data_IF_640755895645
#
_entry.id   IF_640755895645
#
_cell.length_a   1.000
_cell.length_b   1.000
_cell.length_c   1.000
_cell.angle_alpha   90.00
_cell.angle_beta   90.00
_cell.angle_gamma   90.00
#
_symmetry.space_group_name_H-M   'P 1'
#
loop_
_entity.id
_entity.type
_entity.pdbx_description
1 polymer ?
#
# COMPACT_ATOMS: atom_id res chain seq x y z
N UNK A 1 27.51 47.17 -6.77
CA UNK A 1 26.92 46.27 -5.64
C UNK A 1 26.31 45.69 -6.34
N UNK A 2 26.43 44.29 -6.60
CA UNK A 2 25.89 43.09 -7.21
C UNK A 2 25.01 42.70 -6.02
N UNK A 3 23.63 42.64 -6.41
CA UNK A 3 22.63 41.75 -5.35
C UNK A 3 22.42 40.89 -6.04
N UNK A 4 23.17 40.14 -5.22
CA UNK A 4 22.92 37.94 -5.36
C UNK A 4 21.58 37.71 -4.77
N UNK A 5 20.67 37.42 -6.00
CA UNK A 5 19.50 36.74 -6.06
C UNK A 5 19.31 35.44 -5.33
N UNK A 6 19.42 35.36 -4.37
CA UNK A 6 19.26 33.62 -3.66
C UNK A 6 17.80 33.18 -4.20
N UNK A 7 17.96 32.27 -5.33
CA UNK A 7 16.58 32.11 -5.63
C UNK A 7 16.14 30.16 -4.73
N UNK A 8 15.56 30.73 -3.41
CA UNK A 8 16.17 29.51 -2.71
C UNK A 8 14.67 28.25 -3.54
N UNK A 9 15.31 27.32 -4.11
CA UNK A 9 14.59 26.49 -4.94
C UNK A 9 13.91 25.69 -3.87
N UNK A 10 12.41 26.27 -3.38
CA UNK A 10 11.34 25.48 -3.12
C UNK A 10 11.34 23.93 -3.42
N UNK A 11 12.15 22.83 -3.37
CA UNK A 11 12.01 21.49 -3.86
C UNK A 11 10.62 21.23 -2.86
N UNK A 12 9.42 21.12 -3.50
CA UNK A 12 7.96 20.47 -2.74
C UNK A 12 8.73 18.60 -2.63
N UNK A 13 8.57 19.37 -1.02
CA UNK A 13 9.06 17.83 -0.37
C UNK A 13 7.82 17.32 -0.61
N UNK A 14 7.29 16.63 -1.73
CA UNK A 14 6.50 15.80 -1.41
C UNK A 14 6.87 14.55 -0.75
N UNK A 15 6.15 15.14 0.43
CA UNK A 15 6.21 13.58 1.80
C UNK A 15 5.80 12.29 0.94
N UNK A 16 6.45 11.63 0.47
CA UNK A 16 6.31 10.28 0.00
C UNK A 16 6.32 9.04 1.27
N UNK A 17 5.45 8.66 1.46
CA UNK A 17 5.41 7.68 2.43
C UNK A 17 6.25 6.29 2.43
N UNK A 18 7.48 6.38 3.21
CA UNK A 18 8.54 5.69 3.85
C UNK A 18 7.91 4.74 4.27
N UNK A 19 7.12 4.33 5.24
CA UNK A 19 6.51 3.25 5.70
C UNK A 19 5.18 2.95 5.26
N UNK A 20 4.46 1.88 6.19
CA UNK A 20 3.31 1.30 6.08
C UNK A 20 2.88 0.69 6.68
N UNK A 21 2.06 0.43 7.29
CA UNK A 21 1.10 -1.07 7.65
C UNK A 21 -0.13 -1.59 6.88
N UNK A 22 0.17 -2.25 6.14
CA UNK A 22 -0.46 -3.11 5.33
C UNK A 22 -1.41 -4.56 5.59
N UNK A 23 -2.78 -4.49 6.18
CA UNK A 23 -3.04 -5.27 6.41
C UNK A 23 -4.26 -5.90 5.58
N UNK A 24 -3.99 -7.33 5.54
CA UNK A 24 -4.59 -8.17 4.52
C UNK A 24 -5.81 -8.92 5.62
N UNK A 25 -6.96 -8.56 4.87
CA UNK A 25 -7.83 -9.17 5.69
C UNK A 25 -8.87 -9.99 5.11
N UNK A 26 -9.29 -11.23 5.62
CA UNK A 26 -10.12 -12.10 5.74
C UNK A 26 -11.34 -11.69 6.05
N UNK A 27 -12.51 -11.73 5.55
CA UNK A 27 -14.05 -11.47 6.30
C UNK A 27 -14.43 -12.61 6.56
N UNK A 28 -15.61 -13.12 6.82
CA UNK A 28 -16.50 -13.89 8.20
C UNK A 28 -17.11 -13.82 6.60
N UNK A 29 -17.77 -15.14 6.14
CA UNK A 29 -18.67 -15.50 5.20
C UNK A 29 -19.78 -14.59 5.47
N UNK A 30 -20.31 -13.98 4.52
CA UNK A 30 -21.78 -12.62 4.04
C UNK A 30 -21.41 -11.42 4.66
N UNK A 31 -19.85 -10.88 5.40
CA UNK A 31 -19.77 -10.00 6.40
C UNK A 31 -19.19 -8.94 5.11
N UNK A 32 -19.38 -8.64 3.38
CA UNK A 32 -18.76 -7.66 3.07
C UNK A 32 -19.48 -6.63 3.30
N UNK A 33 -20.87 -6.06 3.31
CA UNK A 33 -21.68 -5.04 3.47
C UNK A 33 -21.58 -4.30 4.86
N UNK A 34 -21.31 -5.70 6.05
CA UNK A 34 -20.81 -4.95 6.89
C UNK A 34 -19.15 -4.04 7.26
N UNK A 35 -18.38 -4.61 6.55
CA UNK A 35 -17.33 -4.12 6.15
C UNK A 35 -16.84 -2.82 6.03
N UNK A 36 -18.06 -2.94 4.71
CA UNK A 36 -17.80 -1.38 4.13
C UNK A 36 -18.83 -0.41 5.01
N UNK A 37 -19.52 -0.76 5.51
CA UNK A 37 -20.01 0.28 7.08
C UNK A 37 -18.81 0.79 7.80
N UNK A 38 -17.84 -0.54 8.08
CA UNK A 38 -16.72 -0.07 9.23
C UNK A 38 -15.91 0.70 8.58
N UNK A 39 -15.63 0.48 7.53
CA UNK A 39 -14.28 1.13 6.44
C UNK A 39 -15.19 2.54 6.50
N UNK A 40 -15.94 3.04 6.45
CA UNK A 40 -16.96 4.50 5.88
C UNK A 40 -16.61 5.07 8.22
N UNK A 41 -16.77 4.28 8.80
CA UNK A 41 -16.57 4.87 10.18
C UNK A 41 -14.96 4.77 10.53
N UNK A 42 -14.01 4.23 9.94
CA UNK A 42 -12.63 4.19 9.75
C UNK A 42 -12.35 5.51 9.01
N UNK A 43 -12.70 5.66 7.87
CA UNK A 43 -11.98 6.54 6.32
C UNK A 43 -12.22 8.04 7.72
N UNK A 44 -13.58 7.64 7.84
CA UNK A 44 -13.64 9.18 8.97
C UNK A 44 -12.64 9.74 9.79
N UNK A 45 -12.56 8.49 10.63
CA UNK A 45 -11.59 8.97 12.18
C UNK A 45 -9.86 8.63 11.11
N UNK A 46 -9.22 7.74 9.74
CA UNK A 46 -8.32 8.37 9.49
C UNK A 46 -8.22 9.50 8.39
N UNK A 47 -9.15 10.18 8.24
CA UNK A 47 -9.15 11.54 7.77
C UNK A 47 -8.70 12.56 9.01
N UNK A 48 -9.26 12.14 9.73
CA UNK A 48 -8.70 13.20 10.93
C UNK A 48 -7.34 12.83 11.59
N UNK A 49 -6.81 11.76 11.64
CA UNK A 49 -5.62 11.74 12.26
C UNK A 49 -4.49 12.00 10.70
N UNK A 50 -4.64 11.88 9.65
CA UNK A 50 -4.27 12.54 8.61
C UNK A 50 -4.16 13.98 8.57
N UNK A 51 -5.58 14.62 9.12
CA UNK A 51 -5.17 16.31 9.09
C UNK A 51 -4.89 15.91 10.94
N UNK A 52 -4.17 15.55 11.55
CA UNK A 52 -3.33 15.98 12.77
C UNK A 52 -2.22 15.73 12.56
N UNK A 53 -1.42 15.10 11.64
CA UNK A 53 -0.60 14.69 10.96
C UNK A 53 0.29 13.05 11.51
N UNK A 54 -0.77 12.14 12.02
CA UNK A 54 -0.35 10.95 12.71
C UNK A 54 -0.21 10.11 12.24
N UNK A 55 -0.23 10.18 10.52
CA UNK A 55 0.18 9.38 9.55
C UNK A 55 -0.32 10.30 7.99
N UNK A 56 0.22 10.14 7.16
CA UNK A 56 0.35 10.62 5.85
C UNK A 56 -0.78 10.35 4.71
N UNK A 57 -1.20 8.77 5.17
CA UNK A 57 -2.39 8.44 3.76
C UNK A 57 -3.47 7.41 4.57
N UNK A 58 -4.17 6.82 4.19
CA UNK A 58 -4.65 5.79 4.15
C UNK A 58 -5.66 5.22 3.14
N UNK A 59 -5.97 4.32 3.08
CA UNK A 59 -6.33 3.49 1.59
C UNK A 59 -6.93 2.16 1.80
N UNK A 60 -7.79 1.74 1.29
CA UNK A 60 -8.73 0.27 1.34
C UNK A 60 -9.15 0.09 -0.10
N UNK A 61 -8.13 -1.44 -0.44
CA UNK A 61 -8.20 -2.05 -2.21
C UNK A 61 -9.04 -2.95 -1.60
N UNK A 62 -9.52 -3.44 -2.38
CA UNK A 62 -10.71 -4.77 -2.52
C UNK A 62 -9.71 -5.55 -3.87
N UNK A 63 -9.39 -6.86 -3.53
CA UNK A 63 -8.71 -7.62 -4.28
C UNK A 63 -9.62 -8.34 -5.11
N UNK A 64 -9.40 -8.52 -6.28
CA UNK A 64 -10.34 -8.94 -7.36
C UNK A 64 -9.89 -10.80 -7.25
N UNK A 65 -11.16 -11.13 -6.52
CA UNK A 65 -11.46 -12.96 -6.32
C UNK A 65 -10.76 -13.82 -7.83
N UNK A 66 -10.63 -14.99 -7.62
CA UNK A 66 -10.00 -16.21 -8.13
C UNK A 66 -10.73 -17.14 -8.50
N UNK A 67 -10.92 -18.15 -8.88
CA UNK A 67 -11.37 -19.21 -9.10
C UNK A 67 -10.80 -20.42 -8.05
N UNK A 68 -9.52 -19.72 -7.84
CA UNK A 68 -8.73 -20.41 -7.09
C UNK A 68 -8.65 -20.01 -5.65
N UNK A 69 -9.67 -19.24 -5.22
CA UNK A 69 -9.67 -19.00 -3.76
C UNK A 69 -10.26 -19.85 -3.01
N UNK A 70 -9.19 -20.18 -2.07
CA UNK A 70 -9.73 -20.76 -0.99
C UNK A 70 -10.06 -19.88 0.42
N UNK A 71 -10.91 -20.37 1.20
CA UNK A 71 -11.36 -19.30 2.82
C UNK A 71 -10.81 -19.06 3.50
N UNK A 72 -9.19 -18.71 3.02
CA UNK A 72 -8.37 -18.03 3.58
C UNK A 72 -7.68 -17.09 2.72
N UNK A 73 -8.51 -17.12 1.44
CA UNK A 73 -7.60 -15.73 0.84
C UNK A 73 -8.69 -14.63 1.07
N UNK A 74 -7.64 -13.26 1.44
CA UNK A 74 -7.66 -12.35 1.65
C UNK A 74 -9.11 -11.33 1.03
N UNK A 75 -9.39 -10.68 0.99
CA UNK A 75 -10.50 -9.78 0.61
C UNK A 75 -10.38 -8.43 0.46
N UNK A 76 -9.78 -7.94 1.10
CA UNK A 76 -9.29 -6.17 0.89
C UNK A 76 -7.94 -5.86 1.87
N UNK A 77 -7.38 -4.86 1.42
CA UNK A 77 -6.21 -4.61 1.99
C UNK A 77 -6.12 -3.38 2.16
N UNK A 78 -6.06 -2.73 3.49
CA UNK A 78 -5.69 -1.98 4.03
C UNK A 78 -4.57 -0.83 4.47
N UNK A 79 -4.14 0.34 3.55
CA UNK A 79 -2.88 0.95 4.02
C UNK A 79 -2.78 1.55 5.14
N UNK A 80 -2.22 2.20 5.65
CA UNK A 80 -1.94 3.16 6.48
C UNK A 80 -0.51 3.30 6.34
N UNK A 81 -0.14 4.57 5.92
CA UNK A 81 0.88 5.16 5.31
C UNK A 81 1.49 6.49 6.39
N UNK A 82 2.99 6.28 6.39
CA UNK A 82 3.45 7.08 7.46
C UNK A 82 5.14 7.90 6.45
N UNK A 83 5.30 8.86 7.22
CA UNK A 83 6.31 9.49 6.23
C UNK A 83 7.48 9.27 7.09
N UNK A 84 7.78 8.54 7.95
CA UNK A 84 8.61 8.03 8.93
C UNK A 84 8.70 6.57 9.94
N UNK A 85 9.91 6.27 9.94
CA UNK A 85 9.35 5.29 10.62
C UNK A 85 8.85 5.31 12.82
N UNK A 86 9.49 6.76 13.12
CA UNK A 86 8.54 6.85 14.03
C UNK A 86 7.54 7.46 14.02
N UNK A 87 6.58 7.90 13.19
CA UNK A 87 5.36 8.20 12.85
C UNK A 87 4.53 7.33 13.10
N UNK A 88 5.22 5.45 12.30
CA UNK A 88 4.56 4.51 11.99
C UNK A 88 4.95 3.82 13.12
N UNK A 89 6.01 3.66 13.77
CA UNK A 89 5.91 3.17 15.32
C UNK A 89 4.98 3.69 16.87
N UNK A 90 4.70 5.16 16.81
CA UNK A 90 3.94 5.53 17.16
C UNK A 90 2.10 5.05 17.32
N UNK A 91 2.05 4.99 15.56
CA UNK A 91 0.93 4.23 15.51
C UNK A 91 0.51 2.74 15.65
N UNK A 92 1.39 1.98 15.91
CA UNK A 92 1.31 0.93 16.62
C UNK A 92 1.56 0.60 17.87
N UNK A 93 2.38 1.43 18.70
CA UNK A 93 2.06 1.88 20.28
C UNK A 93 1.10 1.78 20.50
N UNK A 94 -0.16 2.75 19.74
CA UNK A 94 -1.42 3.14 20.59
C UNK A 94 -0.79 4.43 20.83
N UNK A 95 0.32 5.27 20.54
CA UNK A 95 0.17 6.18 20.22
C UNK A 95 -0.82 7.21 19.07
N UNK A 96 -1.30 8.29 19.60
CA UNK A 96 -2.48 9.08 19.37
C UNK A 96 -3.73 8.99 20.09
N UNK A 97 -4.17 9.24 21.27
CA UNK A 97 -5.26 9.68 22.55
C UNK A 97 -6.31 8.49 21.31
N UNK A 98 -5.89 7.21 21.01
CA UNK A 98 -7.28 6.36 20.55
C UNK A 98 -8.02 5.79 21.78
N UNK A 99 -9.22 6.31 22.17
CA UNK A 99 -10.00 5.36 22.60
C UNK A 99 -11.70 5.32 22.32
N UNK A 100 -12.46 4.21 22.07
CA UNK A 100 -13.48 4.84 21.01
C UNK A 100 -14.61 5.49 21.81
N UNK A 101 -14.23 6.79 22.41
CA UNK A 101 -14.82 7.66 22.82
C UNK A 101 -14.38 8.69 21.69
N UNK A 102 -13.37 9.10 21.64
CA UNK A 102 -12.53 10.15 20.84
C UNK A 102 -13.18 9.56 19.53
N UNK A 103 -12.89 8.51 19.33
CA UNK A 103 -13.31 8.36 17.67
C UNK A 103 -14.93 8.25 17.63
N UNK A 104 -15.56 8.01 17.99
CA UNK A 104 -17.05 8.45 18.16
C UNK A 104 -17.37 9.89 18.21
N UNK A 105 -16.64 10.57 18.76
CA UNK A 105 -16.76 11.97 18.69
C UNK A 105 -16.36 12.58 17.38
N UNK A 106 -15.33 12.29 17.09
CA UNK A 106 -14.43 12.58 15.99
C UNK A 106 -15.85 11.79 14.19
N UNK A 107 -15.72 10.74 14.22
CA UNK A 107 -16.46 10.02 13.52
C UNK A 107 -18.15 10.87 13.18
N UNK A 108 -18.76 11.38 14.26
CA UNK A 108 -19.92 11.76 14.63
C UNK A 108 -19.80 13.47 14.11
N UNK A 109 -18.88 14.19 14.03
CA UNK A 109 -18.67 15.60 13.66
C UNK A 109 -18.73 15.23 11.98
N UNK A 110 -17.70 14.52 11.57
CA UNK A 110 -17.24 13.91 9.99
C UNK A 110 -18.45 13.05 8.99
N UNK A 111 -19.42 12.58 9.95
CA UNK A 111 -20.64 11.60 9.09
C UNK A 111 -21.68 12.39 9.58
N UNK A 112 -22.50 13.09 9.32
CA UNK A 112 -23.83 13.45 9.17
C UNK A 112 -24.73 12.48 9.33
N UNK A 113 -25.48 12.40 9.92
CA UNK A 113 -27.14 11.26 10.41
C UNK A 113 -26.83 10.12 10.93
N UNK A 114 -25.49 9.96 11.18
CA UNK A 114 -25.09 8.71 12.21
C UNK A 114 -24.93 8.83 13.83
N UNK A 115 -25.87 8.26 14.46
CA UNK A 115 -25.83 7.86 15.85
C UNK A 115 -24.73 7.45 16.32
N UNK A 116 -24.55 7.78 17.48
CA UNK A 116 -23.42 7.62 18.60
C UNK A 116 -23.87 6.31 19.02
N UNK A 117 -24.87 5.67 19.35
CA UNK A 117 -24.92 4.26 19.49
C UNK A 117 -24.63 3.15 18.35
N UNK A 118 -25.16 4.12 16.94
CA UNK A 118 -24.66 3.17 14.94
C UNK A 118 -23.30 3.11 15.22
N UNK A 119 -22.70 4.43 15.87
CA UNK A 119 -21.21 4.09 15.13
C UNK A 119 -20.00 3.58 16.48
N UNK A 120 -20.94 3.07 17.94
CA UNK A 120 -20.30 2.15 18.50
C UNK A 120 -20.76 0.84 18.51
N UNK A 121 -21.95 0.45 17.79
CA UNK A 121 -22.32 -0.96 17.61
C UNK A 121 -21.33 -1.45 16.48
N UNK A 122 -21.21 -0.44 15.54
CA UNK A 122 -19.70 -0.63 14.08
C UNK A 122 -19.03 -0.92 14.76
N UNK A 123 -18.27 -0.29 15.09
CA UNK A 123 -16.98 -0.47 15.86
C UNK A 123 -16.98 -1.48 16.46
N UNK A 124 -17.41 -2.04 17.48
CA UNK A 124 -17.92 -3.40 18.10
C UNK A 124 -17.88 -4.60 17.90
N UNK A 125 -18.38 -4.68 16.49
CA UNK A 125 -18.58 -5.81 15.59
C UNK A 125 -17.52 -5.84 14.53
N UNK A 126 -16.26 -5.00 14.63
CA UNK A 126 -14.82 -5.47 13.77
C UNK A 126 -14.54 -7.26 14.20
N UNK A 127 -14.67 -7.56 15.02
CA UNK A 127 -14.20 -9.10 15.33
C UNK A 127 -14.84 -9.98 14.96
N UNK A 128 -15.95 -9.81 14.84
CA UNK A 128 -17.13 -10.42 14.17
C UNK A 128 -17.32 -10.08 12.39
N UNK A 129 -16.92 -9.35 11.62
CA UNK A 129 -16.70 -9.03 10.68
C UNK A 129 -15.28 -9.67 9.94
N UNK A 130 -14.33 -9.66 10.99
CA UNK A 130 -13.32 -9.64 10.12
C UNK A 130 -12.96 -11.36 10.77
N UNK A 131 -12.74 -12.22 9.93
CA UNK A 131 -11.54 -14.05 10.19
C UNK A 131 -10.21 -13.90 10.60
N UNK A 132 -9.36 -13.14 9.94
CA UNK A 132 -8.19 -12.56 10.05
C UNK A 132 -7.70 -11.59 9.43
N UNK A 133 -6.02 -11.18 9.71
CA UNK A 133 -5.31 -9.82 9.68
C UNK A 133 -4.32 -10.06 9.42
N UNK A 134 -3.87 -10.30 8.25
CA UNK A 134 -2.66 -10.49 8.37
C UNK A 134 -1.58 -9.28 8.07
N UNK A 135 -0.85 -8.65 9.07
CA UNK A 135 -0.24 -7.55 9.48
C UNK A 135 0.70 -7.71 8.71
N UNK A 136 1.60 -6.60 8.13
CA UNK A 136 2.75 -6.09 7.52
C UNK A 136 2.84 -5.04 7.64
N UNK A 137 4.41 -4.73 8.21
CA UNK A 137 5.07 -3.64 8.76
C UNK A 137 5.95 -3.41 7.42
N UNK A 138 5.84 -2.39 6.53
CA UNK A 138 6.56 -2.31 5.35
C UNK A 138 7.40 -0.93 5.39
N UNK A 139 8.41 -1.18 4.91
CA UNK A 139 9.70 0.11 4.54
C UNK A 139 9.29 -0.12 2.93
N UNK A 140 9.62 1.49 2.35
CA UNK A 140 10.01 1.73 0.66
C UNK A 140 11.35 1.72 0.97
N UNK A 141 11.76 0.51 -0.27
CA UNK A 141 13.26 0.70 -0.47
C UNK A 141 13.40 1.51 -1.49
N UNK A 142 12.22 1.24 -2.82
CA UNK A 142 12.82 2.35 -4.08
C UNK A 142 11.20 2.51 -5.34
N UNK A 143 11.49 3.40 -5.49
CA UNK A 143 10.00 3.44 -6.09
C UNK A 143 10.17 4.53 -7.49
N UNK A 144 9.66 4.18 -8.46
CA UNK A 144 9.66 5.41 -9.44
C UNK A 144 8.93 6.52 -9.45
N UNK A 145 8.75 7.48 -9.83
CA UNK A 145 8.00 8.96 -10.43
C UNK A 145 6.41 8.22 -10.11
N UNK A 146 5.45 8.91 -9.57
CA UNK A 146 4.68 8.53 -9.65
C UNK A 146 4.04 9.25 -10.55
N UNK A 147 2.78 8.94 -11.63
CA UNK A 147 2.35 9.76 -12.76
C UNK A 147 1.33 9.81 -12.67
N UNK A 148 0.25 10.09 -13.63
CA UNK A 148 -1.74 10.41 -13.98
C UNK A 148 -1.81 10.75 -13.46
N UNK A 149 -1.67 11.64 -12.08
CA UNK A 149 -2.29 12.19 -11.44
C UNK A 149 -2.80 11.60 -10.01
N UNK A 150 -3.39 12.01 -9.29
CA UNK A 150 -4.12 11.59 -7.87
C UNK A 150 -4.78 10.15 -8.49
N UNK A 151 -4.57 9.40 -7.46
CA UNK A 151 -5.72 8.19 -7.27
C UNK A 151 -6.89 8.39 -7.05
N UNK A 152 -7.49 7.42 -7.99
CA UNK A 152 -9.28 7.55 -7.94
C UNK A 152 -9.60 6.28 -7.80
N UNK A 153 -11.01 6.48 -6.75
CA UNK A 153 -11.48 5.27 -6.29
C UNK A 153 -11.97 4.38 -7.89
N UNK A 154 -11.84 3.12 -8.08
CA UNK A 154 -11.73 2.40 -9.56
C UNK A 154 -10.41 2.12 -9.69
N UNK A 155 -9.37 2.88 -9.35
CA UNK A 155 -8.05 2.41 -10.12
C UNK A 155 -7.36 0.93 -9.56
N UNK A 156 -6.79 0.49 -10.53
CA UNK A 156 -6.37 -0.42 -10.07
C UNK A 156 -4.87 -0.78 -9.58
N UNK A 157 -4.40 -1.65 -9.10
CA UNK A 157 -2.78 -1.72 -8.47
C UNK A 157 -2.75 -3.72 -8.64
N UNK A 158 -1.84 -3.94 -9.06
CA UNK A 158 -1.32 -5.36 -8.87
C UNK A 158 -0.09 -5.28 -7.34
N UNK A 159 -0.44 -6.34 -6.76
CA UNK A 159 0.86 -6.73 -5.69
C UNK A 159 1.18 -8.08 -6.04
N UNK A 160 3.06 -8.45 -6.02
CA UNK A 160 3.49 -9.77 -5.69
C UNK A 160 4.55 -9.53 -4.59
N UNK A 161 3.86 -10.81 -3.82
CA UNK A 161 4.86 -10.95 -2.29
C UNK A 161 5.86 -11.82 -2.77
N UNK A 162 6.98 -11.52 -2.16
CA UNK A 162 8.26 -11.96 -2.70
C UNK A 162 8.98 -12.41 -1.46
N UNK A 163 9.71 -13.56 -2.04
CA UNK A 163 11.17 -14.37 -0.92
C UNK A 163 12.48 -14.18 -1.52
N UNK A 164 13.17 -13.13 -0.87
CA UNK A 164 14.98 -13.30 -1.11
C UNK A 164 15.16 -14.51 -1.33
N UNK A 165 15.90 -15.00 -1.76
CA UNK A 165 16.91 -15.70 -2.03
C UNK A 165 18.44 -15.51 -2.59
N UNK A 166 18.77 -14.49 -2.32
CA UNK A 166 20.18 -14.01 -2.45
C UNK A 166 20.16 -12.85 -1.35
N UNK A 167 21.77 -12.41 -1.32
CA UNK A 167 21.64 -10.98 -0.33
C UNK A 167 21.64 -9.61 -1.30
N UNK A 168 21.92 -10.31 -2.57
CA UNK A 168 22.13 -8.84 -3.85
C UNK A 168 20.65 -8.60 -4.14
N UNK A 169 19.88 -9.09 -3.74
CA UNK A 169 18.46 -9.02 -3.95
C UNK A 169 17.62 -7.82 -4.23
N UNK A 170 18.11 -6.66 -2.98
CA UNK A 170 17.30 -5.42 -3.15
C UNK A 170 18.07 -4.58 -3.77
N UNK A 171 19.25 -4.92 -4.53
CA UNK A 171 19.84 -3.74 -5.22
C UNK A 171 19.75 -4.37 -6.91
N UNK A 172 19.18 -6.06 -7.16
CA UNK A 172 18.45 -6.67 -8.31
C UNK A 172 17.72 -5.99 -8.38
N UNK A 173 16.57 -5.58 -7.63
CA UNK A 173 15.44 -4.74 -7.80
C UNK A 173 15.70 -3.50 -8.48
N UNK A 174 16.61 -2.11 -7.56
CA UNK A 174 16.63 -1.20 -7.73
C UNK A 174 17.28 -1.24 -9.04
N UNK A 175 18.53 -1.81 -9.25
CA UNK A 175 19.33 -1.50 -10.52
C UNK A 175 19.15 -2.37 -11.72
N UNK A 176 18.12 -3.26 -12.15
CA UNK A 176 18.25 -4.24 -12.95
C UNK A 176 16.16 -4.08 -12.96
N UNK A 177 14.83 -4.38 -11.69
CA UNK A 177 13.67 -4.15 -12.55
C UNK A 177 13.48 -2.83 -12.01
N UNK A 178 13.92 -1.84 -11.55
CA UNK A 178 13.19 -0.63 -11.22
C UNK A 178 13.79 0.16 -12.98
N UNK A 179 14.68 0.44 -13.73
CA UNK A 179 15.17 1.14 -14.94
C UNK A 179 13.51 0.77 -15.61
N UNK A 180 13.69 -0.82 -16.14
CA UNK A 180 12.76 -1.13 -17.15
C UNK A 180 11.54 -0.48 -16.70
N UNK A 181 10.80 -0.51 -15.21
CA UNK A 181 9.21 -0.35 -14.75
C UNK A 181 9.71 1.48 -14.87
N UNK A 182 10.69 2.02 -14.83
CA UNK A 182 11.02 3.25 -15.09
C UNK A 182 11.16 3.97 -16.62
N UNK A 183 11.29 3.08 -16.96
CA UNK A 183 11.13 2.79 -18.61
C UNK A 183 9.72 3.43 -19.20
N UNK A 184 8.63 2.24 -18.80
CA UNK A 184 6.94 2.13 -18.69
C UNK A 184 7.00 3.27 -18.36
N UNK A 185 7.15 4.10 -17.29
CA UNK A 185 6.48 5.05 -16.98
C UNK A 185 7.01 6.26 -17.54
N UNK A 186 7.81 6.28 -17.91
CA UNK A 186 8.40 7.54 -19.17
C UNK A 186 7.48 7.37 -20.34
N UNK A 187 7.14 6.22 -20.67
CA UNK A 187 6.57 5.67 -21.87
C UNK A 187 4.85 5.72 -22.07
N UNK A 188 4.44 6.37 -21.15
CA UNK A 188 3.49 6.83 -20.34
C UNK A 188 1.89 5.25 -20.36
N UNK A 189 3.22 4.02 -20.09
CA UNK A 189 2.27 2.48 -19.60
C UNK A 189 2.13 2.30 -18.48
N UNK A 190 2.64 2.57 -17.74
CA UNK A 190 2.95 2.78 -16.18
C UNK A 190 2.66 3.96 -15.66
N UNK A 191 2.20 4.19 -14.24
CA UNK A 191 1.63 5.10 -13.67
C UNK A 191 2.73 5.02 -12.64
N UNK A 192 3.22 3.80 -12.02
CA UNK A 192 4.09 3.64 -10.59
C UNK A 192 4.24 2.60 -10.13
N UNK A 193 5.77 1.71 -10.33
CA UNK A 193 6.42 0.62 -9.40
C UNK A 193 6.88 1.59 -8.24
N UNK A 194 6.63 0.47 -7.26
CA UNK A 194 7.76 0.79 -5.59
C UNK A 194 7.76 -0.88 -5.70
N UNK A 195 9.15 -0.53 -4.39
CA UNK A 195 9.41 -2.09 -4.01
C UNK A 195 9.37 -1.25 -2.23
N UNK A 196 8.64 -2.47 -1.44
CA UNK A 196 9.10 -2.79 0.01
C UNK A 196 9.43 -4.06 0.55
N UNK A 197 10.14 -3.87 1.40
CA UNK A 197 10.72 -4.86 2.24
C UNK A 197 9.59 -4.85 3.74
N UNK A 198 9.54 -5.76 3.81
CA UNK A 198 8.85 -6.34 5.09
C UNK A 198 9.68 -6.49 6.16
N UNK A 199 9.95 -5.14 7.38
CA UNK A 199 10.60 -4.91 8.47
C UNK A 199 9.88 -5.47 9.99
N UNK A 200 8.44 -6.06 9.87
CA UNK A 200 7.84 -6.67 10.96
C UNK A 200 6.59 -7.07 10.22
N UNK A 201 6.00 -8.22 11.16
CA UNK A 201 4.74 -8.97 10.56
C UNK A 201 3.80 -9.11 12.28
N UNK A 202 2.76 -9.70 12.11
CA UNK A 202 2.47 -10.10 13.31
C UNK A 202 1.90 -11.85 12.81
N UNK A 203 1.53 -12.69 13.94
CA UNK A 203 1.66 -14.32 13.52
C UNK A 203 1.00 -14.85 12.56
N UNK A 204 -0.14 -14.03 12.35
CA UNK A 204 -0.83 -14.90 11.22
C UNK A 204 -0.61 -14.51 9.89
N UNK A 205 0.84 -13.36 9.85
CA UNK A 205 1.02 -13.12 8.69
C UNK A 205 2.31 -14.55 7.80
N UNK A 206 2.01 -14.44 6.49
CA UNK A 206 3.36 -15.48 6.21
C UNK A 206 5.00 -15.07 6.36
N UNK A 207 5.42 -15.62 6.59
CA UNK A 207 6.68 -15.62 7.75
C UNK A 207 7.54 -15.75 6.69
N UNK A 208 7.32 -16.80 5.39
CA UNK A 208 8.50 -16.46 4.42
C UNK A 208 8.75 -15.30 3.40
N UNK A 209 7.64 -14.23 3.25
CA UNK A 209 7.57 -13.32 2.59
C UNK A 209 8.33 -12.04 2.93
N UNK A 210 9.11 -12.13 2.29
CA UNK A 210 10.39 -10.74 3.02
C UNK A 210 10.12 -8.89 2.15
N UNK A 211 9.62 -9.74 0.77
CA UNK A 211 9.48 -8.10 0.52
C UNK A 211 8.24 -8.17 -0.57
N UNK A 212 7.77 -7.07 -1.03
CA UNK A 212 6.52 -6.70 -1.98
C UNK A 212 6.77 -5.97 -2.95
N UNK A 213 6.66 -6.02 -4.19
CA UNK A 213 6.26 -5.20 -5.42
C UNK A 213 5.03 -4.63 -5.50
N UNK A 214 4.71 -3.61 -5.58
CA UNK A 214 3.31 -2.59 -6.04
C UNK A 214 3.54 -2.58 -7.49
N UNK A 215 2.07 -2.38 -8.06
CA UNK A 215 2.12 -1.87 -9.62
C UNK A 215 1.47 -1.10 -9.72
N UNK A 216 1.25 -0.26 -9.97
CA UNK A 216 -0.03 0.74 -10.49
C UNK A 216 -0.29 1.05 -12.12
N UNK A 217 -0.90 0.23 -12.70
CA UNK A 217 -1.15 0.76 -14.22
C UNK A 217 -1.96 0.91 -15.30
N UNK A 218 -1.55 1.81 -16.43
CA UNK A 218 -2.38 2.11 -17.35
C UNK A 218 -3.79 1.42 -18.07
N UNK A 219 -4.81 1.64 -17.69
CA UNK A 219 -5.74 0.38 -18.32
C UNK A 219 -5.35 0.29 -19.40
N UNK A 220 -5.55 -0.58 -20.09
CA UNK A 220 -4.89 -1.67 -21.78
C UNK A 220 -3.73 -1.10 -22.06
N UNK A 221 -3.10 -0.38 -21.72
CA UNK A 221 -1.48 -0.57 -21.78
C UNK A 221 -0.32 -1.74 -22.00
N UNK A 222 -0.22 -2.04 -23.38
CA UNK A 222 0.58 -2.86 -23.05
C UNK A 222 2.04 -2.64 -22.94
N UNK A 223 3.20 -3.32 -22.35
CA UNK A 223 4.17 -3.11 -21.67
C UNK A 223 5.26 -3.11 -23.25
N UNK A 224 6.19 -2.18 -22.98
CA UNK A 224 7.27 -2.34 -24.23
C UNK A 224 8.04 -3.54 -23.64
N UNK A 225 8.82 -3.89 -24.44
CA UNK A 225 9.51 -5.25 -24.00
C UNK A 225 10.81 -4.48 -23.75
N UNK A 226 11.79 -5.01 -22.71
CA UNK A 226 13.03 -4.38 -22.41
C UNK A 226 13.97 -4.32 -23.61
N UNK A 227 14.37 -3.34 -23.55
CA UNK A 227 15.14 -3.45 -24.78
C UNK A 227 16.94 -3.81 -24.29
N UNK A 228 17.53 -4.39 -24.48
CA UNK A 228 19.07 -5.40 -24.58
C UNK A 228 19.49 -5.04 -25.13
N UNK A 229 21.27 -5.19 -24.91
CA UNK A 229 21.95 -4.81 -26.25
C UNK A 229 22.15 -6.33 -27.42
N UNK A 230 21.86 -7.67 -26.33
CA UNK A 230 22.18 -8.48 -27.09
C UNK A 230 21.21 -9.64 -26.52
N UNK A 231 21.04 -10.44 -26.42
CA UNK A 231 20.35 -12.13 -25.98
C UNK A 231 21.43 -12.81 -24.69
N UNK A 232 22.78 -12.35 -24.91
CA UNK A 232 23.55 -13.10 -23.86
C UNK A 232 23.22 -11.93 -22.42
N UNK A 233 23.13 -10.73 -22.86
CA UNK A 233 22.86 -9.72 -21.83
C UNK A 233 21.46 -10.20 -21.39
N UNK A 234 20.65 -10.35 -22.17
CA UNK A 234 19.23 -10.68 -21.82
C UNK A 234 19.30 -11.94 -21.04
N UNK A 235 19.78 -12.99 -21.42
CA UNK A 235 19.94 -14.04 -20.77
C UNK A 235 20.35 -13.90 -19.24
N UNK A 236 21.66 -13.14 -19.13
CA UNK A 236 21.89 -12.69 -17.68
C UNK A 236 21.47 -12.15 -16.31
N UNK A 237 20.45 -11.21 -17.01
CA UNK A 237 19.28 -10.53 -16.70
C UNK A 237 18.30 -11.00 -15.56
N UNK A 238 17.86 -11.85 -16.66
CA UNK A 238 16.84 -12.95 -16.41
C UNK A 238 16.90 -13.77 -15.43
N UNK A 239 18.44 -14.52 -15.42
CA UNK A 239 19.20 -15.62 -14.71
C UNK A 239 19.18 -14.82 -13.44
N UNK A 240 19.65 -13.42 -13.61
CA UNK A 240 19.87 -12.87 -12.06
C UNK A 240 18.70 -12.38 -11.22
N UNK A 241 17.79 -11.96 -12.31
CA UNK A 241 16.47 -11.92 -11.76
C UNK A 241 15.59 -12.82 -11.01
N UNK A 242 15.62 -14.38 -12.06
CA UNK A 242 14.97 -15.42 -11.28
C UNK A 242 15.99 -15.99 -9.91
N UNK A 243 17.16 -15.81 -10.06
CA UNK A 243 17.75 -16.69 -8.99
C UNK A 243 17.87 -15.78 -7.60
N UNK A 244 17.17 -14.41 -7.85
CA UNK A 244 17.25 -13.62 -6.76
C UNK A 244 16.16 -13.65 -5.73
N UNK A 245 15.47 -14.13 -6.61
CA UNK A 245 13.95 -14.08 -5.75
C UNK A 245 13.25 -15.17 -5.94
N UNK A 246 11.98 -15.80 -5.17
CA UNK A 246 10.58 -16.37 -5.77
C UNK A 246 9.77 -15.32 -5.20
N UNK A 247 8.91 -15.19 -6.81
CA UNK A 247 7.98 -14.90 -6.65
C UNK A 247 6.52 -15.44 -6.58
N UNK A 248 5.93 -15.24 -5.86
CA UNK A 248 4.64 -15.20 -5.39
C UNK A 248 3.64 -14.49 -6.89
N UNK A 249 2.43 -15.59 -6.42
CA UNK A 249 1.30 -15.11 -8.01
C UNK A 249 0.78 -13.97 -7.30
N UNK A 250 0.48 -12.76 -8.48
CA UNK A 250 0.74 -11.24 -7.97
C UNK A 250 -1.21 -11.52 -7.88
N UNK A 251 -1.37 -10.32 -7.51
CA UNK A 251 -2.92 -10.44 -6.79
C UNK A 251 -3.20 -8.70 -7.77
N UNK A 252 -4.41 -8.48 -8.14
CA UNK A 252 -5.45 -7.40 -8.51
C UNK A 252 -6.14 -6.88 -7.28
N UNK A 253 -5.84 -5.86 -7.22
CA UNK A 253 -6.66 -4.64 -6.30
C UNK A 253 -7.28 -4.09 -6.87
N UNK A 254 -8.63 -3.34 -6.51
CA UNK A 254 -9.23 -1.90 -6.75
C UNK A 254 -9.37 -0.83 -5.67
N UNK A 255 -9.21 -0.08 -5.82
CA UNK A 255 -9.07 1.17 -4.88
C UNK A 255 -10.76 1.31 -4.34
N UNK A 256 -10.82 0.98 -3.54
CA UNK A 256 -12.30 1.20 -2.85
C UNK A 256 -13.05 2.61 -2.04
N UNK A 257 -11.41 3.19 -1.07
CA UNK A 257 -11.67 4.22 -0.42
C UNK A 257 -10.22 4.91 0.00
N UNK A 258 -10.11 5.75 0.06
CA UNK A 258 -8.71 6.30 0.24
C UNK A 258 -9.17 7.83 1.10
N UNK A 259 -8.08 8.25 1.87
CA UNK A 259 -7.65 9.55 3.04
C UNK A 259 -6.65 10.19 2.27
N UNK A 260 -6.40 11.57 2.01
CA UNK A 260 -4.98 11.92 2.05
C UNK A 260 -4.68 13.14 2.88
#
# INVERSE_FOLDING_TARGET
MKKLLLLLLIIPLTLSAQYAVADFIVLNKGMDSQYHKLEKVWGAWHKNSIKKGEKSGWAVWKRTATDNDNENAFHYVVFNQFSSKEQMDNYINGGGNFSINNMISVVKSNLKGMSTGTIRKIVQSEQKIKKQVRTYHLQLLDATPFTGGDLKIGDKMTFAPMIQKSDDYEQVESYIAKPYFLQQVMNGKHRWWAFTKVINRNDQAYKEISHIAWNIFIPDAEFDERVVENEFVQKVLSDKISSSREMRNAQELTLVYQSN
#
